data_IF_541329235370
#
_entry.id   IF_541329235370
#
_cell.length_a   1.000
_cell.length_b   1.000
_cell.length_c   1.000
_cell.angle_alpha   90.00
_cell.angle_beta   90.00
_cell.angle_gamma   90.00
#
_symmetry.space_group_name_H-M   'P 1'
#
loop_
_entity.id
_entity.type
_entity.pdbx_description
1 polymer ?
#
# COMPACT_ATOMS: atom_id res chain seq x y z
N UNK A 1 2.26 44.86 9.50
CA UNK A 1 2.31 43.76 9.05
C UNK A 1 2.53 42.61 9.49
N UNK A 2 1.87 42.09 10.90
CA UNK A 2 1.20 41.03 11.48
C UNK A 2 0.09 40.46 11.02
N UNK A 3 -0.62 40.61 10.20
CA UNK A 3 -2.04 40.21 10.22
C UNK A 3 -2.03 38.94 8.79
N UNK A 4 -0.81 39.22 8.43
CA UNK A 4 -0.87 37.94 6.97
C UNK A 4 -0.37 36.61 7.37
N UNK A 5 0.15 36.47 8.58
CA UNK A 5 0.57 34.76 9.22
C UNK A 5 -0.34 34.52 9.78
N UNK A 6 -1.38 35.12 9.96
CA UNK A 6 -2.12 34.39 10.35
C UNK A 6 -3.67 33.21 9.86
N UNK A 7 -3.17 32.99 9.05
CA UNK A 7 -3.86 32.23 7.84
C UNK A 7 -3.84 30.67 7.44
N UNK A 8 -2.35 31.20 7.60
CA UNK A 8 -1.51 29.60 7.42
C UNK A 8 -2.43 28.38 8.59
N UNK A 9 -3.71 28.53 9.17
CA UNK A 9 -4.71 27.77 9.67
C UNK A 9 -5.57 27.34 8.82
N UNK A 10 -5.46 26.84 7.85
CA UNK A 10 -6.31 25.72 7.16
C UNK A 10 -6.35 24.83 7.87
N UNK A 11 -7.30 24.40 9.35
CA UNK A 11 -7.58 22.95 9.31
C UNK A 11 -7.57 22.13 8.68
N UNK A 12 -7.02 20.84 7.92
CA UNK A 12 -7.19 19.58 7.12
C UNK A 12 -8.95 19.19 7.46
N UNK A 13 -9.74 19.25 7.05
CA UNK A 13 -10.93 18.78 6.82
C UNK A 13 -10.91 17.14 7.89
N UNK A 14 -11.60 17.25 8.70
CA UNK A 14 -11.52 15.68 9.67
C UNK A 14 -11.32 14.13 8.68
N UNK A 15 -11.72 14.43 7.41
CA UNK A 15 -11.91 13.50 6.30
C UNK A 15 -10.76 13.28 5.83
N UNK A 16 -9.71 14.48 5.93
CA UNK A 16 -8.42 14.32 4.98
C UNK A 16 -7.22 14.13 6.22
N UNK A 17 -7.43 14.36 8.17
CA UNK A 17 -6.90 13.52 9.09
C UNK A 17 -7.20 12.17 8.43
N UNK A 18 -7.87 11.63 8.82
CA UNK A 18 -8.47 10.11 8.65
C UNK A 18 -7.95 9.38 7.67
N UNK A 19 -7.96 10.28 6.09
CA UNK A 19 -7.17 9.27 5.34
C UNK A 19 -5.77 9.32 5.09
N UNK A 20 -5.24 10.61 5.77
CA UNK A 20 -3.45 10.51 6.00
C UNK A 20 -3.14 9.51 7.05
N UNK A 21 -4.06 9.31 8.15
CA UNK A 21 -3.85 8.11 9.31
C UNK A 21 -3.77 6.74 8.16
N UNK A 22 -5.14 6.47 7.74
CA UNK A 22 -5.26 5.44 6.95
C UNK A 22 -3.72 5.15 5.83
N UNK A 23 -3.29 5.91 5.18
CA UNK A 23 -2.56 5.99 3.98
C UNK A 23 -1.08 5.43 5.29
N UNK A 24 -0.73 6.13 6.29
CA UNK A 24 0.11 5.74 6.88
C UNK A 24 0.11 4.65 7.59
N UNK A 25 -0.67 3.88 8.02
CA UNK A 25 -1.09 2.53 8.35
C UNK A 25 -0.62 1.46 7.41
N UNK A 26 -1.16 2.07 6.16
CA UNK A 26 -1.20 1.02 5.08
C UNK A 26 0.60 1.12 4.55
N UNK A 27 0.94 2.30 4.65
CA UNK A 27 2.24 2.10 4.15
C UNK A 27 3.56 1.36 5.57
N UNK A 28 3.50 1.13 6.56
CA UNK A 28 3.88 0.57 7.56
C UNK A 28 3.36 -0.72 6.86
N UNK A 29 2.65 -0.80 6.99
CA UNK A 29 2.03 -2.58 6.76
C UNK A 29 2.98 -3.26 5.67
N UNK A 30 3.00 -2.68 4.49
CA UNK A 30 3.48 -2.75 3.34
C UNK A 30 5.08 -3.08 3.80
N UNK A 31 5.57 -1.55 4.32
CA UNK A 31 7.12 -2.00 4.56
C UNK A 31 7.27 -3.14 5.47
N UNK A 32 6.77 -3.71 6.79
CA UNK A 32 6.62 -4.96 7.33
C UNK A 32 6.42 -6.62 6.76
N UNK A 33 5.97 -6.27 5.03
CA UNK A 33 5.79 -7.25 3.90
C UNK A 33 7.06 -7.41 3.53
N UNK A 34 7.69 -6.06 3.37
CA UNK A 34 8.70 -5.92 2.56
C UNK A 34 10.09 -6.63 3.23
N UNK A 35 10.01 -6.73 4.68
CA UNK A 35 11.05 -6.30 5.08
C UNK A 35 10.96 -7.86 5.39
N UNK A 36 9.96 -8.30 5.81
CA UNK A 36 9.59 -9.67 5.70
C UNK A 36 10.30 -11.18 4.90
N UNK A 37 9.72 -10.30 3.41
CA UNK A 37 9.99 -10.72 2.22
C UNK A 37 11.66 -10.94 2.32
N UNK A 38 12.28 -9.94 2.35
CA UNK A 38 13.49 -10.02 2.36
C UNK A 38 14.61 -10.47 3.75
N UNK A 39 14.04 -10.65 4.96
CA UNK A 39 14.47 -11.80 5.30
C UNK A 39 14.33 -13.40 4.72
N UNK A 40 12.76 -13.31 4.25
CA UNK A 40 12.94 -14.83 3.66
C UNK A 40 13.90 -15.35 2.68
N UNK A 41 14.00 -14.40 1.87
CA UNK A 41 15.44 -14.53 0.53
C UNK A 41 16.48 -14.55 0.95
N UNK A 42 17.06 -13.61 1.90
CA UNK A 42 18.26 -13.81 2.63
C UNK A 42 18.41 -15.04 3.28
N UNK A 43 17.32 -15.85 4.06
CA UNK A 43 17.59 -16.85 4.66
C UNK A 43 17.53 -17.58 3.79
N UNK A 44 17.06 -17.54 2.76
CA UNK A 44 16.53 -18.57 1.20
C UNK A 44 18.02 -19.42 1.08
N UNK A 45 18.66 -18.15 0.72
CA UNK A 45 20.46 -17.87 0.45
C UNK A 45 21.01 -18.82 1.35
N UNK A 46 21.04 -18.83 2.62
CA UNK A 46 21.83 -19.36 3.43
C UNK A 46 21.26 -20.58 3.85
N UNK A 47 20.33 -20.95 4.01
CA UNK A 47 19.51 -22.49 3.82
C UNK A 47 19.65 -23.58 2.78
N UNK A 48 20.08 -22.45 1.70
CA UNK A 48 20.60 -23.72 0.46
C UNK A 48 21.73 -24.39 0.59
N UNK A 49 22.78 -24.01 1.63
CA UNK A 49 24.01 -24.98 1.98
C UNK A 49 23.78 -25.89 3.43
N UNK A 50 22.63 -26.29 3.91
CA UNK A 50 21.72 -26.45 4.36
C UNK A 50 20.61 -28.03 4.47
N UNK A 51 21.14 -28.84 3.64
CA UNK A 51 20.06 -29.85 3.15
C UNK A 51 18.75 -30.68 4.34
N UNK A 52 18.86 -29.90 5.51
CA UNK A 52 17.87 -31.02 6.36
C UNK A 52 17.44 -29.86 7.23
N UNK A 53 16.05 -29.63 7.49
CA UNK A 53 14.64 -28.93 7.91
C UNK A 53 13.25 -29.86 7.79
N UNK A 54 13.19 -30.27 8.87
CA UNK A 54 12.05 -30.66 9.25
C UNK A 54 10.96 -29.19 9.45
N UNK A 55 9.58 -30.15 9.09
CA UNK A 55 8.35 -29.07 8.96
C UNK A 55 8.15 -28.21 9.36
N UNK A 56 8.30 -28.47 11.24
CA UNK A 56 8.12 -27.91 12.16
C UNK A 56 9.27 -26.55 12.26
N UNK A 57 10.13 -26.65 11.72
CA UNK A 57 11.12 -25.58 11.81
C UNK A 57 10.41 -24.78 10.48
N UNK A 58 10.53 -24.54 9.31
CA UNK A 58 10.00 -23.69 8.72
C UNK A 58 8.95 -23.29 9.05
N UNK A 59 7.95 -23.38 9.64
CA UNK A 59 6.64 -22.83 10.72
C UNK A 59 6.94 -21.64 11.36
N UNK A 60 7.89 -21.86 12.68
CA UNK A 60 8.75 -21.31 13.65
C UNK A 60 9.32 -20.63 12.72
N UNK A 61 9.99 -20.57 11.68
CA UNK A 61 11.49 -19.41 11.22
C UNK A 61 10.14 -18.10 10.63
N UNK A 62 9.10 -18.75 9.74
CA UNK A 62 8.64 -17.71 9.38
C UNK A 62 7.66 -16.94 10.16
N UNK A 63 6.83 -17.51 11.68
CA UNK A 63 6.61 -16.89 12.45
C UNK A 63 7.71 -16.08 13.19
N UNK A 64 8.74 -16.24 13.13
CA UNK A 64 9.80 -15.51 13.67
C UNK A 64 10.40 -14.25 12.72
N UNK A 65 10.31 -14.45 11.68
CA UNK A 65 10.53 -13.47 10.69
C UNK A 65 9.27 -12.56 10.29
N UNK A 66 8.20 -13.00 10.75
CA UNK A 66 7.22 -11.92 10.70
C UNK A 66 7.00 -10.69 12.10
N UNK A 67 7.47 -11.33 13.16
CA UNK A 67 7.62 -10.74 14.32
C UNK A 67 8.72 -9.80 14.34
N UNK A 68 9.74 -10.13 13.48
CA UNK A 68 10.99 -9.34 13.41
C UNK A 68 11.12 -8.25 12.29
N UNK A 69 10.42 -8.48 11.40
CA UNK A 69 9.83 -7.66 10.14
C UNK A 69 8.65 -6.52 11.08
N UNK A 70 8.19 -6.60 11.79
CA UNK A 70 6.99 -5.95 12.74
C UNK A 70 7.98 -5.19 13.67
N UNK A 71 8.77 -5.55 13.99
CA UNK A 71 9.44 -4.49 14.81
C UNK A 71 9.99 -4.07 14.43
N UNK A 72 11.12 -4.67 13.63
CA UNK A 72 12.07 -3.42 12.22
C UNK A 72 11.02 -2.27 11.88
N UNK A 73 10.03 -2.51 11.26
CA UNK A 73 9.04 -1.31 10.56
C UNK A 73 8.92 -0.39 11.63
N UNK A 74 8.48 -1.33 12.73
CA UNK A 74 7.88 -0.44 14.27
C UNK A 74 9.26 0.86 14.42
N UNK A 75 10.44 0.30 14.75
CA UNK A 75 11.43 1.59 16.01
C UNK A 75 12.39 2.17 14.65
N UNK A 76 12.43 2.00 13.44
CA UNK A 76 12.63 2.96 12.52
C UNK A 76 12.69 2.77 11.23
N UNK A 77 11.87 1.73 10.97
CA UNK A 77 11.66 0.98 9.33
C UNK A 77 12.53 0.95 8.67
N UNK A 78 12.98 0.94 7.37
CA UNK A 78 13.78 0.83 6.28
C UNK A 78 14.41 2.44 5.58
N UNK A 79 12.77 3.03 5.95
CA UNK A 79 12.35 4.38 4.90
C UNK A 79 10.90 4.28 3.63
N UNK A 80 10.61 2.84 3.65
CA UNK A 80 9.69 2.45 2.68
C UNK A 80 8.44 3.17 3.06
N UNK A 81 8.01 3.24 4.30
CA UNK A 81 6.50 3.82 4.68
C UNK A 81 6.74 5.10 4.18
N UNK A 82 7.86 5.89 4.49
CA UNK A 82 7.92 7.46 4.11
C UNK A 82 7.86 7.34 2.68
N UNK A 83 8.42 7.04 1.95
CA UNK A 83 8.79 7.31 0.38
C UNK A 83 6.78 6.38 -0.30
N UNK A 84 6.26 6.05 0.17
CA UNK A 84 4.90 5.42 -0.23
C UNK A 84 3.69 6.53 0.39
N UNK A 85 4.02 6.98 1.85
CA UNK A 85 3.32 7.82 2.70
C UNK A 85 3.62 9.10 1.45
N UNK A 86 4.79 9.45 1.22
CA UNK A 86 4.32 10.78 0.17
C UNK A 86 4.44 10.70 -1.28
N UNK A 87 4.40 9.33 -2.00
CA UNK A 87 3.72 9.09 -3.33
C UNK A 87 2.52 9.11 -3.14
N UNK A 88 1.73 8.12 -2.55
CA UNK A 88 0.24 8.29 -2.44
C UNK A 88 -0.19 9.70 -2.20
N UNK A 89 0.56 10.40 -0.72
CA UNK A 89 -0.05 11.60 -0.83
C UNK A 89 0.10 12.88 -2.05
N UNK A 90 1.29 12.63 -2.76
CA UNK A 90 1.37 13.56 -3.84
C UNK A 90 0.53 12.92 -5.33
N UNK A 91 0.24 11.61 -5.22
CA UNK A 91 -0.82 11.38 -6.25
C UNK A 91 -1.81 11.59 -6.00
N UNK A 92 -2.76 11.46 -4.85
CA UNK A 92 -4.02 11.90 -4.41
C UNK A 92 -4.29 13.51 -5.07
N UNK A 93 -3.21 14.67 -4.69
CA UNK A 93 -3.25 15.91 -5.14
C UNK A 93 -3.51 15.75 -6.59
N UNK A 94 -2.95 15.14 -7.49
CA UNK A 94 -3.04 14.93 -9.36
C UNK A 94 -4.29 14.23 -9.69
N UNK A 95 -4.94 13.50 -8.82
CA UNK A 95 -6.60 12.77 -8.95
C UNK A 95 -7.38 13.87 -9.07
N UNK A 96 -7.92 14.31 -10.28
CA UNK A 96 -9.10 14.98 -10.30
C UNK A 96 -10.15 13.89 -9.75
N UNK A 97 -11.00 15.17 -8.96
CA UNK A 97 -12.40 14.39 -8.85
C UNK A 97 -13.11 13.16 -9.77
N UNK A 98 -12.85 12.21 -10.15
CA UNK A 98 -13.70 11.48 -11.39
C UNK A 98 -15.37 11.76 -10.14
N UNK A 99 -15.77 12.01 -10.97
CA UNK A 99 -17.43 12.53 -10.65
C UNK A 99 -17.98 11.48 -11.26
N UNK A 100 -18.37 10.86 -10.84
CA UNK A 100 -19.12 9.42 -10.75
C UNK A 100 -18.82 8.05 -11.47
N UNK A 101 -17.97 6.99 -10.51
CA UNK A 101 -17.78 5.86 -11.33
C UNK A 101 -18.85 4.66 -10.40
N UNK A 102 -20.34 4.77 -10.93
CA UNK A 102 -21.46 4.38 -10.73
C UNK A 102 -21.57 3.15 -12.07
N UNK A 103 -20.34 2.88 -12.68
CA UNK A 103 -20.77 2.33 -13.83
C UNK A 103 -20.63 0.52 -13.08
N UNK A 104 -20.64 -0.15 -12.21
CA UNK A 104 -20.27 -1.49 -11.59
C UNK A 104 -21.52 -1.81 -11.41
N UNK A 105 -23.01 -1.28 -11.87
CA UNK A 105 -24.13 -2.01 -11.65
C UNK A 105 -24.88 -1.69 -12.87
N UNK A 106 -25.05 -3.06 -13.50
CA UNK A 106 -25.63 -3.69 -14.75
C UNK A 106 -25.40 -4.31 -15.61
N UNK A 107 -25.26 -5.59 -15.65
CA UNK A 107 -24.77 -6.64 -17.13
C UNK A 107 -26.20 -6.51 -17.81
N UNK A 108 -25.57 -5.27 -19.33
CA UNK A 108 -26.74 -5.60 -19.87
C UNK A 108 -25.75 -6.16 -21.55
N UNK A 109 -26.08 -6.82 -22.11
CA UNK A 109 -25.08 -7.34 -23.49
C UNK A 109 -25.46 -6.37 -24.26
N UNK A 110 -24.84 -6.27 -24.76
CA UNK A 110 -24.77 -4.77 -26.21
C UNK A 110 -25.88 -5.82 -27.06
N UNK A 111 -27.09 -4.78 -27.56
CA UNK A 111 -27.42 -5.41 -28.54
C UNK A 111 -26.32 -4.75 -29.45
N UNK A 112 -26.31 -5.68 -30.62
CA UNK A 112 -25.69 -5.75 -31.99
C UNK A 112 -26.93 -5.26 -32.56
N UNK A 113 -26.88 -3.61 -33.41
CA UNK A 113 -27.49 -3.28 -34.39
C UNK A 113 -26.57 -2.83 -35.54
N UNK A 114 -26.81 -3.73 -36.10
CA UNK A 114 -26.70 -3.66 -37.92
C UNK A 114 -26.01 -2.71 -38.22
N UNK A 115 -25.11 -3.18 -39.34
CA UNK A 115 -24.71 -2.60 -40.87
C UNK A 115 -23.97 -2.88 -41.54
N UNK A 116 -24.20 -3.84 -42.78
CA UNK A 116 -24.11 -3.66 -43.92
C UNK A 116 -24.99 -4.47 -45.32
N UNK A 117 -25.67 -3.84 -45.68
CA UNK A 117 -26.34 -4.01 -46.93
C UNK A 117 -24.97 -4.24 -48.20
N UNK A 118 -24.63 -5.94 -48.41
CA UNK A 118 -24.34 -6.30 -49.63
C UNK A 118 -25.24 -5.93 -50.76
N UNK A 119 -24.79 -5.48 -52.00
CA UNK A 119 -25.58 -5.28 -53.06
C UNK A 119 -25.14 -6.36 -53.95
#
# INVERSE_FOLDING_TARGET
MEAMISQISLSQSPKEIKRREEIGRLAGEMEALFIHQLLKVMREQVEKEREEKGFGQGIHQGLFDLELARELALKKGIGLKEIIERQLLQANLNAKPSEDRDDLSNGRPSQMSQGGKLR
#
